data_IF_770759066047
#
_entry.id   IF_770759066047
#
_cell.length_a   1.000
_cell.length_b   1.000
_cell.length_c   1.000
_cell.angle_alpha   90.00
_cell.angle_beta   90.00
_cell.angle_gamma   90.00
#
_symmetry.space_group_name_H-M   'P 1'
#
loop_
_entity.id
_entity.type
_entity.pdbx_description
1 polymer ?
#
# COMPACT_ATOMS: atom_id res chain seq x y z
N UNK A 1 33.38 -2.26 -17.83
CA UNK A 1 32.34 -2.82 -17.75
C UNK A 1 31.16 -3.44 -16.95
N UNK A 2 31.74 -3.53 -15.63
CA UNK A 2 30.80 -3.91 -14.38
C UNK A 2 30.16 -3.25 -13.69
N UNK A 3 29.92 -1.67 -13.99
CA UNK A 3 29.21 -0.82 -13.87
C UNK A 3 28.11 -0.45 -14.18
N UNK A 4 27.92 -0.94 -16.12
CA UNK A 4 26.92 -0.92 -16.91
C UNK A 4 25.71 -1.56 -16.69
N UNK A 5 26.02 -2.61 -15.76
CA UNK A 5 25.35 -3.74 -15.30
C UNK A 5 24.27 -3.31 -14.27
N UNK A 6 25.11 -2.84 -13.86
CA UNK A 6 24.10 -2.14 -11.95
C UNK A 6 23.31 -0.85 -12.11
N UNK A 7 22.69 -0.33 -13.16
CA UNK A 7 22.35 0.72 -13.66
C UNK A 7 20.90 -0.23 -14.27
N UNK A 8 21.12 -1.29 -15.16
CA UNK A 8 19.90 -1.98 -15.72
C UNK A 8 19.22 -2.81 -14.83
N UNK A 9 19.60 -2.83 -13.75
CA UNK A 9 18.42 -3.93 -12.40
C UNK A 9 17.44 -2.86 -12.34
N UNK A 10 17.85 -1.24 -11.61
CA UNK A 10 17.49 -0.46 -11.36
C UNK A 10 16.05 -0.24 -12.35
N UNK A 11 16.66 0.03 -13.64
CA UNK A 11 16.07 0.69 -14.38
C UNK A 11 14.62 -0.44 -14.99
N UNK A 12 15.10 -1.51 -14.84
CA UNK A 12 13.95 -2.56 -14.94
C UNK A 12 12.76 -2.71 -14.32
N UNK A 13 13.33 -2.41 -12.84
CA UNK A 13 12.10 -2.57 -11.60
C UNK A 13 11.43 -0.87 -11.57
N UNK A 14 11.59 0.37 -12.22
CA UNK A 14 11.55 1.30 -12.97
C UNK A 14 10.03 1.55 -13.72
N UNK A 15 10.40 0.68 -14.87
CA UNK A 15 9.81 -0.05 -16.13
C UNK A 15 8.58 -0.97 -15.65
N UNK A 16 8.90 -1.65 -15.05
CA UNK A 16 7.61 -2.30 -14.28
C UNK A 16 6.82 -1.51 -13.62
N UNK A 17 7.40 -0.87 -12.62
CA UNK A 17 5.74 0.33 -12.34
C UNK A 17 5.46 1.08 -13.03
N UNK A 18 6.07 1.64 -13.74
CA UNK A 18 5.39 2.68 -15.31
C UNK A 18 4.35 1.21 -15.40
N UNK A 19 4.64 0.30 -15.83
CA UNK A 19 3.75 -0.98 -16.54
C UNK A 19 2.62 -0.88 -15.58
N UNK A 20 2.68 -1.16 -14.27
CA UNK A 20 1.41 -1.25 -13.19
C UNK A 20 0.94 -0.03 -13.03
N UNK A 21 1.35 1.39 -12.73
CA UNK A 21 0.58 2.48 -12.90
C UNK A 21 0.01 2.33 -14.03
N UNK A 22 0.10 2.62 -15.24
CA UNK A 22 -1.04 2.31 -16.48
C UNK A 22 -1.87 2.02 -16.32
N UNK A 23 -1.72 0.17 -15.86
CA UNK A 23 -2.35 -0.60 -15.90
C UNK A 23 -3.60 -0.53 -14.60
N UNK A 24 -3.25 0.39 -14.02
CA UNK A 24 -3.94 0.93 -12.77
C UNK A 24 -4.66 1.74 -13.19
N UNK A 25 -4.27 2.96 -13.68
CA UNK A 25 -4.87 4.42 -13.97
C UNK A 25 -5.88 3.70 -15.62
N UNK A 26 -5.88 2.49 -16.23
CA UNK A 26 -6.45 2.57 -17.34
C UNK A 26 -7.74 1.55 -16.82
N UNK A 27 -7.58 0.39 -15.27
CA UNK A 27 -8.49 0.09 -14.82
C UNK A 27 -9.40 0.76 -13.96
N UNK A 28 -9.05 1.76 -13.11
CA UNK A 28 -9.65 3.03 -12.49
C UNK A 28 -10.46 4.15 -13.41
N UNK A 29 -10.14 4.66 -14.43
CA UNK A 29 -10.53 5.47 -15.48
C UNK A 29 -11.64 4.53 -15.88
N UNK A 30 -11.35 3.72 -16.73
CA UNK A 30 -12.30 2.53 -17.81
C UNK A 30 -13.54 2.57 -16.81
N UNK A 31 -13.09 2.01 -15.65
CA UNK A 31 -14.57 1.83 -14.70
C UNK A 31 -15.28 3.05 -14.10
N UNK A 32 -14.04 4.23 -14.59
CA UNK A 32 -15.25 5.74 -13.70
C UNK A 32 -15.61 5.70 -14.88
N UNK A 33 -15.36 5.85 -15.99
CA UNK A 33 -16.14 6.03 -17.57
C UNK A 33 -17.28 5.24 -17.00
N UNK A 34 -17.34 3.98 -17.02
CA UNK A 34 -18.51 3.39 -17.25
C UNK A 34 -19.48 3.42 -16.45
N UNK A 35 -19.42 4.04 -15.53
CA UNK A 35 -19.76 4.25 -14.00
C UNK A 35 -20.53 6.10 -14.47
N UNK A 36 -20.26 6.83 -14.03
CA UNK A 36 -20.36 7.77 -14.67
C UNK A 36 -20.71 8.25 -16.00
N UNK A 37 -20.35 7.90 -17.10
CA UNK A 37 -20.40 8.65 -18.29
C UNK A 37 -21.84 7.54 -18.38
N UNK A 38 -22.04 6.55 -18.49
CA UNK A 38 -22.99 5.62 -18.96
C UNK A 38 -23.79 4.95 -17.79
N UNK A 39 -23.60 4.98 -16.48
CA UNK A 39 -24.37 4.64 -15.43
C UNK A 39 -24.87 3.04 -15.83
N UNK A 40 -23.62 2.43 -16.14
CA UNK A 40 -23.17 0.92 -15.98
C UNK A 40 -22.41 0.33 -15.23
N UNK A 41 -22.69 -0.16 -14.27
CA UNK A 41 -21.52 -0.53 -12.69
C UNK A 41 -21.34 -2.01 -13.40
N UNK A 42 -20.03 -2.09 -13.83
CA UNK A 42 -19.22 -3.59 -14.19
C UNK A 42 -19.68 -4.67 -12.92
N UNK A 43 -19.22 -4.01 -11.56
CA UNK A 43 -19.43 -4.50 -10.82
C UNK A 43 -20.32 -5.25 -10.11
N UNK A 44 -21.50 -4.39 -10.32
CA UNK A 44 -23.03 -4.90 -9.89
C UNK A 44 -23.53 -5.86 -11.07
N UNK A 45 -22.99 -6.09 -11.94
CA UNK A 45 -23.63 -7.37 -13.07
C UNK A 45 -23.12 -8.43 -12.65
N UNK A 46 -22.39 -9.05 -11.91
CA UNK A 46 -21.69 -10.57 -11.24
C UNK A 46 -20.95 -10.43 -10.31
N UNK A 47 -21.11 -10.96 -9.22
CA UNK A 47 -20.28 -11.56 -8.03
C UNK A 47 -19.01 -11.79 -8.26
N UNK A 48 -19.10 -12.65 -9.72
CA UNK A 48 -17.44 -13.29 -9.94
C UNK A 48 -16.67 -11.84 -10.41
N UNK A 49 -17.32 -10.75 -11.14
CA UNK A 49 -16.34 -9.82 -11.90
C UNK A 49 -16.40 -8.94 -10.97
N UNK A 50 -17.29 -8.45 -9.67
CA UNK A 50 -16.82 -7.52 -8.55
C UNK A 50 -15.61 -7.97 -7.67
N UNK A 51 -15.80 -8.88 -7.58
CA UNK A 51 -14.44 -9.58 -6.63
C UNK A 51 -12.95 -9.87 -7.28
N UNK A 52 -12.84 -10.24 -8.73
CA UNK A 52 -11.95 -10.57 -9.64
C UNK A 52 -11.20 -9.08 -9.69
N UNK A 53 -12.23 -7.82 -10.11
CA UNK A 53 -12.08 -6.39 -10.15
C UNK A 53 -11.23 -5.42 -9.59
N UNK A 54 -11.84 -6.17 -8.29
CA UNK A 54 -11.25 -5.21 -6.59
C UNK A 54 -9.70 -6.57 -6.54
N UNK A 55 -9.81 -7.52 -6.69
CA UNK A 55 -8.62 -8.07 -6.35
C UNK A 55 -7.34 -7.74 -7.41
N UNK A 56 -7.90 -7.74 -8.77
CA UNK A 56 -6.81 -7.30 -9.79
C UNK A 56 -6.43 -6.01 -9.15
N UNK A 57 -7.26 -4.96 -9.21
CA UNK A 57 -7.17 -3.47 -8.74
C UNK A 57 -5.87 -3.26 -7.76
N UNK A 58 -6.52 -4.39 -6.44
CA UNK A 58 -5.44 -3.58 -5.97
C UNK A 58 -4.20 -4.64 -5.60
N UNK A 59 -4.19 -5.74 -6.26
CA UNK A 59 -2.73 -6.61 -6.70
C UNK A 59 -1.80 -5.76 -7.84
N UNK A 60 -2.26 -5.17 -8.85
CA UNK A 60 -1.90 -4.17 -9.52
C UNK A 60 -1.14 -2.74 -8.87
N UNK A 61 -1.95 -2.64 -8.11
CA UNK A 61 -1.51 -1.42 -7.10
C UNK A 61 -0.59 -1.63 -6.23
N UNK A 62 -0.62 -2.73 -5.62
CA UNK A 62 0.43 -2.91 -4.66
C UNK A 62 2.12 -3.11 -5.41
N UNK A 63 1.56 -3.87 -6.55
CA UNK A 63 3.21 -3.95 -7.15
C UNK A 63 3.47 -2.77 -7.34
N UNK A 64 3.42 -1.61 -7.22
CA UNK A 64 3.95 0.20 -7.74
C UNK A 64 5.14 -0.01 -6.39
N UNK A 65 4.96 0.12 -5.44
CA UNK A 65 5.37 0.31 -4.17
C UNK A 65 6.66 -0.64 -4.00
N UNK A 66 5.68 -2.14 -4.38
CA UNK A 66 6.88 -3.05 -4.34
C UNK A 66 8.05 -2.62 -4.90
N UNK A 67 8.35 -2.83 -6.48
CA UNK A 67 8.84 -2.88 -7.22
C UNK A 67 10.15 -1.51 -6.82
N UNK A 68 9.28 -0.21 -6.03
CA UNK A 68 10.12 0.71 -5.66
C UNK A 68 10.69 0.55 -5.00
N UNK A 69 10.82 -0.50 -3.65
CA UNK A 69 11.23 -0.70 -2.36
C UNK A 69 12.52 -1.53 -3.17
N UNK A 70 12.25 -2.33 -4.36
CA UNK A 70 13.32 -3.46 -5.10
C UNK A 70 14.08 -2.73 -5.74
N UNK A 71 14.07 -1.70 -6.13
CA UNK A 71 14.69 -0.50 -6.78
C UNK A 71 15.54 0.00 -5.57
N UNK A 72 15.12 0.67 -4.96
CA UNK A 72 15.77 1.38 -3.90
C UNK A 72 16.66 0.53 -3.04
N UNK A 73 16.17 -1.55 -3.16
CA UNK A 73 17.55 -2.37 -2.05
C UNK A 73 18.43 -2.72 -3.57
N UNK A 74 18.23 -2.30 -4.76
CA UNK A 74 19.01 -2.86 -5.57
C UNK A 74 20.39 -1.71 -5.97
N UNK A 75 19.91 -0.54 -5.46
CA UNK A 75 20.58 0.84 -5.30
C UNK A 75 21.57 0.58 -4.17
N UNK A 76 20.96 0.14 -3.17
CA UNK A 76 22.01 -0.06 -2.16
C UNK A 76 22.72 -1.00 -1.82
N UNK A 77 22.34 -2.17 -2.80
CA UNK A 77 23.31 -3.18 -2.94
C UNK A 77 24.02 -2.91 -3.98
N UNK A 78 24.18 -1.80 -4.66
CA UNK A 78 25.36 -1.48 -5.82
C UNK A 78 26.02 -0.13 -5.28
N UNK A 79 25.84 0.75 -4.22
CA UNK A 79 25.98 1.45 -3.93
C UNK A 79 27.35 0.95 -2.48
N UNK A 80 26.69 -0.24 -1.73
CA UNK A 80 27.44 -0.80 -0.98
C UNK A 80 29.28 -0.95 -1.04
N UNK A 81 29.80 -1.41 -0.23
CA UNK A 81 31.19 -1.39 -0.45
C UNK A 81 31.39 -3.03 -0.41
N UNK A 82 30.68 -3.26 0.20
CA UNK A 82 31.05 -5.22 -0.27
C UNK A 82 30.82 -5.37 -1.45
N UNK A 83 31.49 -6.86 -1.70
CA UNK A 83 31.91 -7.56 -2.72
C UNK A 83 30.37 -8.55 -3.06
N UNK A 84 29.92 -8.98 -2.14
CA UNK A 84 28.36 -9.92 -2.04
C UNK A 84 27.76 -8.94 -2.04
N UNK A 85 27.26 -7.97 -1.80
CA UNK A 85 26.45 -7.09 -1.68
C UNK A 85 26.62 -7.02 -3.02
N UNK A 86 27.33 -5.99 -3.70
CA UNK A 86 27.59 -5.64 -5.11
C UNK A 86 27.01 -6.64 -5.96
N UNK A 87 27.23 -7.98 -5.90
CA UNK A 87 27.08 -9.22 -6.93
C UNK A 87 25.20 -9.57 -7.25
N UNK A 88 24.66 -9.28 -5.93
CA UNK A 88 23.14 -9.11 -6.14
C UNK A 88 22.77 -8.02 -7.04
N UNK A 89 23.36 -7.11 -6.90
CA UNK A 89 23.14 -6.33 -8.20
C UNK A 89 23.15 -7.15 -9.62
N UNK A 90 22.16 -7.46 -10.01
CA UNK A 90 22.39 -8.47 -11.18
C UNK A 90 21.28 -8.38 -12.09
N UNK A 91 20.88 -8.22 -13.25
CA UNK A 91 19.77 -8.51 -14.11
C UNK A 91 18.80 -9.61 -13.86
N UNK A 92 19.73 -10.92 -13.69
CA UNK A 92 18.75 -12.14 -13.85
C UNK A 92 18.23 -12.58 -11.99
N UNK A 93 18.62 -11.26 -11.35
CA UNK A 93 18.19 -11.77 -9.88
C UNK A 93 17.48 -10.67 -9.94
N UNK A 94 17.27 -8.99 -10.49
CA UNK A 94 16.30 -8.25 -10.75
C UNK A 94 15.12 -8.98 -11.52
N UNK A 95 14.78 -9.88 -12.78
CA UNK A 95 14.02 -10.63 -13.14
C UNK A 95 13.18 -11.55 -12.00
N UNK A 96 14.10 -12.08 -11.04
CA UNK A 96 13.24 -13.09 -10.13
C UNK A 96 12.46 -12.31 -9.14
N UNK A 97 13.31 -11.61 -8.71
CA UNK A 97 12.53 -10.59 -7.68
C UNK A 97 11.21 -9.91 -8.15
N UNK A 98 11.23 -9.56 -9.47
CA UNK A 98 9.90 -9.05 -10.00
C UNK A 98 9.05 -9.77 -9.66
N UNK A 99 9.17 -11.22 -10.25
CA UNK A 99 8.31 -12.19 -10.34
C UNK A 99 7.87 -12.68 -8.61
N UNK A 100 8.99 -12.99 -8.40
CA UNK A 100 8.69 -13.13 -6.28
C UNK A 100 7.55 -11.98 -5.84
N UNK A 101 7.86 -11.06 -6.27
CA UNK A 101 7.07 -9.78 -6.04
C UNK A 101 5.18 -9.70 -6.42
N UNK A 102 5.40 -10.18 -7.39
CA UNK A 102 4.13 -10.49 -8.49
C UNK A 102 3.32 -11.36 -7.89
N UNK A 103 4.39 -13.08 -7.61
CA UNK A 103 3.66 -14.11 -6.96
C UNK A 103 3.37 -13.37 -5.74
N UNK A 104 4.05 -13.33 -4.54
CA UNK A 104 3.86 -12.79 -3.71
C UNK A 104 2.99 -11.97 -2.90
N UNK A 105 2.25 -10.49 -4.15
CA UNK A 105 0.90 -9.52 -4.18
C UNK A 105 0.41 -10.96 -4.44
N UNK A 106 0.64 -11.79 -5.51
CA UNK A 106 -1.03 -12.08 -5.79
C UNK A 106 -1.65 -13.24 -4.19
N UNK A 107 -0.75 -13.97 -3.37
CA UNK A 107 -0.60 -14.58 -2.62
C UNK A 107 -1.63 -14.05 -1.59
N UNK A 108 -0.66 -12.61 -1.26
CA UNK A 108 -1.27 -11.54 -0.60
C UNK A 108 -2.38 -11.04 -0.50
N UNK A 109 -2.99 -10.98 -1.61
CA UNK A 109 -4.59 -10.15 -2.03
C UNK A 109 -5.48 -11.72 -2.13
N UNK A 110 -5.44 -12.71 -2.03
CA UNK A 110 -6.01 -13.98 -2.49
C UNK A 110 -7.37 -14.08 -1.68
N UNK A 111 -7.07 -13.50 -0.28
CA UNK A 111 -8.19 -13.59 0.92
C UNK A 111 -9.46 -12.07 0.28
N UNK A 112 -8.91 -11.39 -0.63
CA UNK A 112 -10.09 -10.91 -1.55
C UNK A 112 -11.17 -11.26 -1.79
N UNK A 113 -11.04 -12.15 -3.21
CA UNK A 113 -12.14 -12.77 -3.92
C UNK A 113 -12.84 -13.91 -2.86
N UNK A 114 -12.32 -14.21 -1.85
CA UNK A 114 -13.22 -14.67 -0.68
C UNK A 114 -14.38 -14.19 -0.07
N UNK A 115 -13.66 -12.94 0.40
CA UNK A 115 -14.45 -12.10 1.34
C UNK A 115 -15.26 -10.74 0.94
N UNK A 116 -14.75 -10.59 -0.21
CA UNK A 116 -15.79 -9.55 -1.21
C UNK A 116 -17.14 -9.86 -0.93
N UNK A 117 -18.51 -8.46 -0.99
CA UNK A 117 -19.62 -8.92 -1.34
C UNK A 117 -19.78 -7.76 -2.01
N UNK A 118 -21.27 -7.99 -2.85
CA UNK A 118 -21.95 -7.23 -3.09
C UNK A 118 -22.99 -6.79 -2.43
N UNK A 119 -22.79 -5.21 -2.16
CA UNK A 119 -23.72 -4.69 -1.01
C UNK A 119 -25.05 -3.85 -1.52
N UNK A 120 -26.06 -4.06 -1.37
CA UNK A 120 -26.99 -2.95 -2.18
C UNK A 120 -26.89 -2.02 -0.39
N UNK A 121 -26.61 -0.50 -1.12
CA UNK A 121 -26.67 0.85 0.15
C UNK A 121 -27.73 0.89 -0.38
N UNK A 122 -29.08 1.43 -0.30
CA UNK A 122 -29.92 2.05 -0.95
C UNK A 122 -30.23 1.56 -2.15
N UNK A 123 -30.23 2.53 -3.55
CA UNK A 123 -30.16 2.77 -4.87
C UNK A 123 -29.40 2.29 -5.02
N UNK A 124 -27.95 2.13 -4.69
CA UNK A 124 -26.38 1.89 -5.10
C UNK A 124 -26.54 0.20 -4.48
N UNK A 125 -25.77 -0.78 -5.78
CA UNK A 125 -25.16 -1.70 -5.81
C UNK A 125 -23.83 -1.50 -5.52
N UNK A 126 -23.00 -1.44 -4.59
CA UNK A 126 -21.41 -1.69 -4.65
C UNK A 126 -20.89 -2.85 -3.81
N UNK A 127 -19.45 -2.98 -4.71
CA UNK A 127 -18.36 -4.14 -4.42
C UNK A 127 -17.58 -4.41 -3.09
N UNK A 128 -18.17 -4.07 -1.81
CA UNK A 128 -17.48 -3.76 -0.81
C UNK A 128 -17.05 -4.81 0.16
N UNK A 129 -15.77 -5.02 1.10
CA UNK A 129 -15.59 -6.17 1.83
C UNK A 129 -16.88 -6.81 2.95
N UNK A 130 -17.11 -7.89 3.27
CA UNK A 130 -17.84 -8.37 4.28
C UNK A 130 -18.02 -7.65 5.83
N UNK A 131 -19.26 -7.32 6.44
CA UNK A 131 -19.43 -6.46 6.92
C UNK A 131 -18.88 -6.88 8.04
N UNK A 132 -18.50 -6.62 8.96
CA UNK A 132 -17.84 -7.18 10.71
C UNK A 132 -16.84 -6.93 10.83
N UNK A 133 -16.07 -8.49 11.23
CA UNK A 133 -14.42 -8.33 11.34
C UNK A 133 -13.71 -8.06 10.51
N UNK A 134 -14.17 -8.47 9.09
CA UNK A 134 -13.11 -8.20 8.03
C UNK A 134 -12.94 -6.92 7.55
N UNK A 135 -14.14 -6.21 7.52
CA UNK A 135 -13.93 -4.51 6.89
C UNK A 135 -12.62 -4.19 8.14
N UNK A 136 -13.15 -4.28 9.47
CA UNK A 136 -11.70 -3.84 9.93
C UNK A 136 -10.26 -4.43 10.16
N UNK A 137 -10.40 -5.43 9.71
CA UNK A 137 -8.96 -6.19 9.35
C UNK A 137 -8.38 -5.97 7.99
N UNK A 138 -9.32 -5.54 7.10
CA UNK A 138 -9.20 -5.13 5.64
C UNK A 138 -8.34 -3.82 5.57
N UNK A 139 -8.88 -2.46 6.47
CA UNK A 139 -8.59 -1.72 6.68
C UNK A 139 -7.31 -1.43 7.20
N UNK A 140 -7.35 -1.99 8.03
CA UNK A 140 -6.09 -2.16 8.95
C UNK A 140 -4.78 -3.08 8.06
N UNK A 141 -5.09 -4.00 7.71
CA UNK A 141 -4.37 -4.49 6.57
C UNK A 141 -3.78 -3.60 5.56
N UNK A 142 -4.52 -2.75 4.66
CA UNK A 142 -4.42 -1.52 3.94
C UNK A 142 -3.53 -0.83 4.06
N UNK A 143 -3.69 -0.28 5.19
CA UNK A 143 -3.05 1.17 6.17
C UNK A 143 -1.88 0.42 6.43
N UNK A 144 -1.23 -0.83 7.06
CA UNK A 144 0.10 -1.16 7.36
C UNK A 144 0.85 -1.23 5.92
N UNK A 145 0.14 -2.53 5.27
CA UNK A 145 0.89 -3.04 3.83
C UNK A 145 1.35 -2.30 2.40
N UNK A 146 0.21 -0.63 2.60
CA UNK A 146 0.13 -0.20 1.81
C UNK A 146 1.00 1.33 2.02
N UNK A 147 0.66 1.85 3.14
CA UNK A 147 1.39 3.00 3.77
C UNK A 147 2.16 2.82 4.75
N UNK A 148 2.44 1.90 5.61
CA UNK A 148 3.21 2.01 6.45
C UNK A 148 4.59 0.79 6.08
N UNK A 149 4.14 -0.13 5.14
CA UNK A 149 5.36 -0.97 5.36
C UNK A 149 6.68 -0.77 4.14
N UNK A 150 5.82 0.43 2.75
CA UNK A 150 6.54 0.73 1.62
C UNK A 150 7.34 1.94 2.43
N UNK A 151 6.62 2.27 2.95
CA UNK A 151 7.12 4.19 3.75
C UNK A 151 8.49 3.94 4.19
N UNK A 152 8.22 2.68 5.84
CA UNK A 152 9.22 2.38 6.67
C UNK A 152 10.49 1.98 5.96
N UNK A 153 10.21 1.03 4.57
CA UNK A 153 10.96 0.04 3.95
C UNK A 153 11.84 1.15 2.90
N UNK A 154 11.36 1.70 2.21
CA UNK A 154 11.73 3.05 1.65
C UNK A 154 12.85 4.01 2.14
N UNK A 155 12.54 4.08 3.38
CA UNK A 155 13.06 5.33 3.98
C UNK A 155 14.30 4.81 4.55
N UNK A 156 14.42 3.69 5.18
CA UNK A 156 15.68 2.71 5.46
C UNK A 156 16.81 2.38 4.12
N UNK A 157 16.06 2.38 3.43
CA UNK A 157 17.09 2.11 1.99
C UNK A 157 17.53 3.02 1.65
N UNK A 158 16.69 4.77 1.34
CA UNK A 158 17.41 5.66 1.03
C UNK A 158 18.45 6.15 2.62
N UNK A 159 18.02 6.29 3.47
CA UNK A 159 19.03 6.66 4.37
C UNK A 159 20.65 5.70 4.39
N UNK A 160 20.36 4.22 4.02
CA UNK A 160 21.75 3.56 4.19
C UNK A 160 22.44 3.88 2.73
N UNK A 161 21.26 4.18 1.46
CA UNK A 161 21.72 4.29 0.14
C UNK A 161 22.72 6.34 0.42
N UNK A 162 22.05 6.50 1.20
CA UNK A 162 22.99 8.33 1.61
C UNK A 162 24.45 8.19 2.48
N UNK A 163 23.95 7.26 3.55
CA UNK A 163 25.24 7.17 4.13
C UNK A 163 26.22 6.48 3.21
N UNK A 164 26.25 4.65 2.23
CA UNK A 164 27.36 4.50 1.46
C UNK A 164 27.79 5.48 0.90
N UNK A 165 26.85 6.73 -0.22
CA UNK A 165 27.20 7.45 -1.04
C UNK A 165 28.75 8.46 -0.30
N UNK A 166 27.40 8.92 0.83
CA UNK A 166 28.64 9.57 1.65
C UNK A 166 29.65 9.32 1.99
N UNK A 167 30.01 7.97 2.46
CA UNK A 167 31.53 6.78 2.55
C UNK A 167 32.52 7.35 1.86
N UNK A 168 31.36 6.58 0.24
CA UNK A 168 31.96 6.08 -1.07
C UNK A 168 32.92 7.70 -1.14
N UNK A 169 31.85 8.90 -1.33
CA UNK A 169 32.63 10.05 -1.55
C UNK A 169 33.60 10.50 -1.08
N UNK A 170 33.85 10.44 0.15
CA UNK A 170 35.21 10.82 1.44
C UNK A 170 36.65 9.90 0.31
N UNK A 171 36.22 8.96 0.17
CA UNK A 171 37.24 7.73 -0.41
C UNK A 171 37.85 8.01 -1.60
N UNK A 172 36.70 8.66 -2.86
CA UNK A 172 37.23 8.46 -4.09
C UNK A 172 37.68 9.79 -4.58
N UNK A 173 37.60 10.42 -3.43
CA UNK A 173 37.91 12.29 -3.91
C UNK A 173 39.79 12.14 -4.14
N UNK A 174 40.19 11.40 -4.11
CA UNK A 174 41.81 11.41 -3.95
C UNK A 174 42.47 10.47 -5.55
N UNK A 175 41.29 9.94 -5.94
CA UNK A 175 42.24 9.06 -7.34
C UNK A 175 41.35 8.56 -8.92
N UNK A 176 40.37 9.87 -9.23
CA UNK A 176 39.99 9.14 -10.55
C UNK A 176 39.19 10.56 -11.37
N UNK A 177 39.05 11.47 -11.40
CA UNK A 177 38.63 13.23 -11.62
C UNK A 177 37.45 13.27 -12.94
N UNK A 178 37.96 12.04 -14.46
CA UNK A 178 37.64 12.23 -14.96
C UNK A 178 36.35 11.52 -15.59
N UNK A 179 36.35 10.68 -15.43
CA UNK A 179 35.08 9.52 -16.01
C UNK A 179 34.51 9.16 -15.29
N UNK A 180 34.37 9.11 -13.67
CA UNK A 180 33.66 9.05 -12.70
C UNK A 180 32.60 9.95 -13.04
N UNK A 181 32.71 11.46 -13.00
CA UNK A 181 31.58 12.69 -13.07
C UNK A 181 30.42 12.49 -13.38
N UNK A 182 30.31 11.81 -14.59
CA UNK A 182 28.61 12.16 -15.40
C UNK A 182 28.18 10.52 -14.75
N UNK A 183 29.20 9.50 -14.62
CA UNK A 183 28.24 8.32 -13.50
C UNK A 183 27.86 8.76 -12.58
N UNK A 184 28.49 9.54 -11.49
CA UNK A 184 28.00 10.34 -10.24
C UNK A 184 26.89 11.06 -10.27
N UNK A 185 26.64 11.64 -11.44
CA UNK A 185 26.15 12.85 -11.66
C UNK A 185 24.44 12.11 -12.05
N UNK A 186 24.66 10.79 -12.87
CA UNK A 186 23.18 10.00 -13.40
C UNK A 186 22.55 9.28 -12.02
N UNK A 187 23.55 9.01 -10.96
CA UNK A 187 23.05 8.04 -9.81
C UNK A 187 22.53 8.74 -8.92
N UNK A 188 22.98 10.44 -8.57
CA UNK A 188 22.37 11.62 -7.89
C UNK A 188 21.40 11.87 -8.47
N UNK A 189 20.98 11.70 -9.73
CA UNK A 189 19.73 12.23 -10.42
C UNK A 189 18.97 11.33 -9.81
N UNK A 190 19.22 10.26 -10.36
CA UNK A 190 18.50 8.91 -10.07
C UNK A 190 17.73 8.54 -8.76
N UNK A 191 18.60 8.95 -7.23
CA UNK A 191 18.65 8.94 -5.70
C UNK A 191 17.43 10.08 -5.62
N UNK A 192 17.95 10.91 -6.45
CA UNK A 192 16.90 12.72 -6.30
C UNK A 192 15.61 12.32 -6.75
N UNK A 193 15.33 11.58 -7.88
CA UNK A 193 13.88 11.20 -8.57
C UNK A 193 13.23 10.40 -7.50
N UNK A 194 14.20 9.11 -6.73
CA UNK A 194 13.19 8.39 -6.40
C UNK A 194 12.88 8.80 -4.53
N UNK A 195 13.94 9.68 -4.26
CA UNK A 195 13.43 10.11 -3.29
C UNK A 195 11.93 11.64 -3.48
N UNK A 196 12.31 12.32 -4.02
CA UNK A 196 11.31 12.96 -4.45
C UNK A 196 9.87 12.16 -4.85
N UNK A 197 9.93 11.23 -5.45
CA UNK A 197 8.85 10.34 -5.47
C UNK A 197 8.30 9.46 -4.18
N UNK A 198 9.17 9.24 -3.31
CA UNK A 198 8.83 9.26 -2.00
C UNK A 198 7.74 10.15 -1.31
N UNK A 199 8.54 11.18 -1.46
CA UNK A 199 8.25 12.71 -0.38
C UNK A 199 6.73 13.26 -1.40
N UNK A 200 6.87 12.80 -2.69
CA UNK A 200 5.42 13.50 -3.38
C UNK A 200 4.47 12.10 -2.71
N UNK A 201 4.48 10.79 -3.16
CA UNK A 201 3.92 10.03 -2.43
C UNK A 201 3.21 10.00 -0.87
N UNK A 202 4.50 10.24 -0.21
CA UNK A 202 3.93 10.44 1.09
C UNK A 202 2.82 11.44 1.49
N UNK A 203 3.52 12.74 1.10
CA UNK A 203 2.52 14.27 1.50
C UNK A 203 1.13 13.72 0.78
N UNK A 204 1.42 13.89 -0.44
CA UNK A 204 0.29 13.64 -1.55
C UNK A 204 -0.94 12.42 -0.95
N UNK A 205 -0.46 11.38 -0.90
CA UNK A 205 -1.82 10.14 -0.99
C UNK A 205 -1.57 9.99 0.72
N UNK A 206 -0.66 9.37 1.23
CA UNK A 206 -0.74 9.10 2.66
C UNK A 206 -1.14 10.26 3.88
N UNK A 207 -0.92 11.17 3.52
CA UNK A 207 -1.24 12.02 5.07
C UNK A 207 -2.95 12.68 4.65
N UNK A 208 -3.72 12.74 3.94
CA UNK A 208 -4.81 12.83 3.30
C UNK A 208 -5.73 11.70 3.32
N UNK A 209 -4.96 10.10 3.34
CA UNK A 209 -5.82 9.36 3.29
C UNK A 209 -5.83 8.44 5.10
N UNK A 210 -4.50 9.23 5.64
CA UNK A 210 -4.43 9.08 7.35
C UNK A 210 -5.58 9.86 7.71
N UNK A 211 -5.64 11.32 7.37
CA UNK A 211 -6.44 11.90 7.68
C UNK A 211 -7.73 11.85 7.36
N UNK A 212 -8.37 11.23 6.90
CA UNK A 212 -9.40 10.84 6.06
C UNK A 212 -9.83 9.36 6.80
N UNK A 213 -8.65 8.78 7.16
CA UNK A 213 -9.09 7.46 8.08
C UNK A 213 -9.45 7.85 9.39
N UNK A 214 -8.76 8.71 10.13
CA UNK A 214 -8.44 9.33 11.19
C UNK A 214 -10.03 9.72 11.57
N UNK A 215 -10.67 10.69 10.86
CA UNK A 215 -11.87 11.39 10.29
C UNK A 215 -13.13 10.88 10.60
N UNK A 216 -13.15 9.34 9.85
CA UNK A 216 -14.39 8.51 9.47
C UNK A 216 -14.25 7.79 11.19
N UNK A 217 -12.71 7.23 11.34
CA UNK A 217 -12.65 6.02 12.58
C UNK A 217 -13.11 7.01 14.04
N UNK A 218 -12.85 8.33 13.98
CA UNK A 218 -13.41 9.25 15.08
C UNK A 218 -15.11 9.52 15.10
N UNK A 219 -15.29 9.18 13.57
CA UNK A 219 -17.30 9.33 14.29
C UNK A 219 -17.29 7.87 14.11
N UNK A 220 -16.95 7.00 13.46
CA UNK A 220 -17.36 5.68 13.94
C UNK A 220 -17.10 5.08 15.04
N UNK A 221 -15.62 5.70 15.95
CA UNK A 221 -15.55 5.10 17.07
C UNK A 221 -16.35 6.12 18.60
N UNK A 222 -17.28 7.20 17.83
CA UNK A 222 -18.17 8.34 18.22
C UNK A 222 -19.33 7.58 18.23
N UNK A 223 -20.00 7.11 17.18
CA UNK A 223 -21.04 6.32 17.25
C UNK A 223 -21.00 4.99 18.02
N UNK A 224 -19.89 4.27 17.84
CA UNK A 224 -19.96 3.26 18.97
C UNK A 224 -20.35 3.28 20.38
N UNK A 225 -19.44 4.83 20.70
CA UNK A 225 -19.33 5.27 22.31
C UNK A 225 -20.53 5.29 22.39
N UNK A 226 -21.56 6.60 21.02
CA UNK A 226 -22.99 6.51 21.79
C UNK A 226 -23.50 5.62 21.70
N UNK A 227 -23.69 4.22 20.66
CA UNK A 227 -24.35 3.50 20.60
C UNK A 227 -24.20 2.50 21.81
N UNK A 228 -22.90 2.44 22.02
CA UNK A 228 -22.64 1.84 23.95
C UNK A 228 -23.12 2.55 24.90
N UNK A 229 -23.08 3.86 24.89
CA UNK A 229 -23.74 4.73 25.89
C UNK A 229 -25.21 4.38 25.95
N UNK A 230 -26.31 4.45 24.96
CA UNK A 230 -27.80 3.91 24.43
C UNK A 230 -27.90 3.25 25.13
N UNK A 231 -27.54 1.77 24.64
CA UNK A 231 -27.37 0.33 25.26
C UNK A 231 -27.20 0.55 26.97
N UNK A 232 -26.17 1.15 27.59
CA UNK A 232 -25.64 0.99 28.99
C UNK A 232 -26.70 1.16 29.44
N UNK A 233 -27.30 2.77 29.10
CA UNK A 233 -28.69 3.04 29.47
C UNK A 233 -29.77 2.38 29.58
N UNK A 234 -30.09 1.90 28.39
CA UNK A 234 -31.37 0.72 28.33
C UNK A 234 -31.17 -0.60 29.09
N UNK A 235 -29.57 -1.18 29.22
CA UNK A 235 -29.61 -1.97 30.49
C UNK A 235 -29.68 -1.93 31.70
N UNK A 236 -29.59 -0.23 32.16
CA UNK A 236 -29.52 0.55 33.44
C UNK A 236 -31.22 0.50 33.68
N UNK A 237 -31.99 0.44 33.06
CA UNK A 237 -33.54 0.73 32.94
C UNK A 237 -33.86 -0.36 33.36
N UNK A 238 -33.59 -1.70 32.43
CA UNK A 238 -34.41 -2.71 33.20
C UNK A 238 -33.71 -3.43 33.96
N UNK A 239 -32.74 -3.36 34.41
CA UNK A 239 -31.82 -3.51 36.11
C UNK A 239 -32.95 -2.60 37.13
N UNK A 240 -33.89 -1.35 36.98
CA UNK A 240 -34.65 -0.80 37.36
C UNK A 240 -35.78 -1.46 37.69
N UNK A 241 -36.49 -1.79 36.25
CA UNK A 241 -37.79 -2.80 36.12
C UNK A 241 -37.48 -3.82 37.10
N UNK A 242 -36.89 -4.66 37.06
CA UNK A 242 -36.63 -5.88 37.89
C UNK A 242 -36.42 -5.72 39.29
N UNK A 243 -36.23 -4.80 39.78
CA UNK A 243 -35.56 -4.26 41.21
C UNK A 243 -37.30 -4.24 41.48
N UNK A 244 -37.84 -3.35 40.99
CA UNK A 244 -39.21 -3.09 41.12
C UNK A 244 -40.59 -3.98 41.29
N UNK A 245 -40.21 -5.19 40.51
CA UNK A 245 -40.91 -6.23 40.75
C UNK A 245 -41.24 -7.28 41.71
N UNK A 246 -39.73 -6.97 42.14
CA UNK A 246 -39.44 -7.77 44.24
C UNK A 246 -39.78 -7.17 45.05
N UNK A 247 -40.26 -5.64 44.61
CA UNK A 247 -40.72 -5.11 45.72
C UNK A 247 -42.52 -5.13 46.00
N UNK A 248 -43.37 -5.13 44.92
CA UNK A 248 -44.71 -5.99 44.61
C UNK A 248 -44.78 -7.68 44.83
N UNK A 249 -44.01 -7.97 45.88
CA UNK A 249 -44.61 -9.09 46.11
C UNK A 249 -44.86 -9.12 47.93
N UNK A 250 -45.39 -8.73 48.52
CA UNK A 250 -45.82 -8.79 49.74
C UNK A 250 -47.16 -9.92 50.10
N UNK A 251 -46.88 -11.26 49.33
CA UNK A 251 -47.96 -11.73 49.93
C UNK A 251 -49.09 -12.59 48.62
N UNK A 252 -48.86 -13.71 47.97
CA UNK A 252 -49.53 -14.68 47.63
C UNK A 252 -48.66 -15.40 47.70
#
# INVERSE_FOLDING_TARGET
MVSITKSLGTSLYLIATWIGNILVIYLAILNRLLIDGFSIDVGSLSPIICKLRVYVGYMVLALSPYFFILACFDRYCSSSPSIIHRSWSNKKTAKRCICGAIILAAILYLHMPIFFQIQSNGSNIICYPQQGIYDSFWRIFYLVIYCFFPSICMSLLCLLIAINIRHQSRQIRLTLVTLGNLHQRLDRNLIRILFSHFLTQTLIFILPLFASYTTNFDMNTMSFRIYRREFMKSLSFCKRQGKQKKLFNPNV
#
